data_IF_886540504240
#
_entry.id   IF_886540504240
#
_cell.length_a   1.000
_cell.length_b   1.000
_cell.length_c   1.000
_cell.angle_alpha   90.00
_cell.angle_beta   90.00
_cell.angle_gamma   90.00
#
_symmetry.space_group_name_H-M   'P 1'
#
loop_
_entity.id
_entity.type
_entity.pdbx_description
1 polymer ?
#
# COMPACT_ATOMS: atom_id res chain seq x y z
N UNK A 1 -14.07 -23.72 -15.54
CA UNK A 1 -14.00 -23.27 -14.05
C UNK A 1 -12.53 -21.76 -13.93
N UNK A 2 -12.98 -21.24 -13.78
CA UNK A 2 -11.98 -20.11 -13.23
C UNK A 2 -11.47 -20.56 -11.95
N UNK A 3 -10.43 -20.69 -11.58
CA UNK A 3 -10.31 -20.88 -10.44
C UNK A 3 -10.39 -19.54 -9.34
N UNK A 4 -10.31 -20.13 -7.93
CA UNK A 4 -10.99 -19.32 -6.99
C UNK A 4 -10.32 -17.52 -6.82
N UNK A 5 -10.94 -16.70 -6.53
CA UNK A 5 -9.52 -15.60 -6.37
C UNK A 5 -8.94 -15.97 -4.94
N UNK A 6 -7.76 -15.29 -5.24
CA UNK A 6 -6.57 -16.02 -4.25
C UNK A 6 -6.08 -16.99 -4.43
N UNK A 7 -6.06 -18.02 -5.59
CA UNK A 7 -5.98 -19.80 -5.60
C UNK A 7 -4.53 -19.97 -4.66
N UNK A 8 -3.45 -18.59 -5.20
CA UNK A 8 -2.13 -18.68 -5.36
C UNK A 8 -1.80 -18.92 -3.71
N UNK A 9 -2.47 -18.02 -2.60
CA UNK A 9 -2.19 -18.38 -1.16
C UNK A 9 -2.57 -20.13 -0.92
N UNK A 10 -3.80 -20.67 -1.60
CA UNK A 10 -4.08 -21.88 -1.29
C UNK A 10 -3.20 -23.06 -0.90
N UNK A 11 -2.40 -22.83 -2.26
CA UNK A 11 -0.99 -23.59 -2.53
C UNK A 11 -0.05 -23.91 -2.07
N UNK A 12 0.53 -22.30 -0.97
CA UNK A 12 1.17 -21.91 -0.43
C UNK A 12 1.22 -21.45 0.95
N UNK A 13 -0.13 -21.95 1.68
CA UNK A 13 -0.15 -21.58 3.00
C UNK A 13 0.12 -22.39 4.12
N UNK A 14 0.62 -23.51 4.32
CA UNK A 14 1.09 -23.95 4.81
C UNK A 14 2.92 -23.38 5.42
N UNK A 15 3.82 -23.04 3.70
CA UNK A 15 4.53 -21.90 3.96
C UNK A 15 4.73 -20.75 4.86
N UNK A 16 3.26 -20.37 4.97
CA UNK A 16 3.08 -18.70 5.51
C UNK A 16 2.39 -18.78 7.05
N UNK A 17 2.63 -20.21 7.22
CA UNK A 17 1.59 -20.04 8.58
C UNK A 17 3.04 -20.17 9.21
N UNK A 18 2.73 -18.87 10.52
CA UNK A 18 3.40 -18.59 11.82
C UNK A 18 4.46 -17.61 11.15
N UNK A 19 4.43 -17.10 9.51
CA UNK A 19 5.20 -16.23 9.47
C UNK A 19 4.66 -14.52 9.09
N UNK A 20 3.44 -14.45 9.24
CA UNK A 20 2.21 -13.22 9.50
C UNK A 20 2.23 -12.79 10.89
N UNK A 21 2.55 -11.76 10.97
CA UNK A 21 2.33 -11.50 12.44
C UNK A 21 1.43 -9.99 12.39
N UNK A 22 0.97 -9.05 13.24
CA UNK A 22 -0.17 -8.08 12.83
C UNK A 22 0.50 -7.21 13.08
N UNK A 23 1.99 -7.00 13.13
CA UNK A 23 2.65 -5.81 12.99
C UNK A 23 2.97 -5.32 11.69
N UNK A 24 2.97 -6.38 10.81
CA UNK A 24 3.28 -6.32 9.33
C UNK A 24 2.02 -5.55 8.95
N UNK A 25 1.03 -5.49 9.54
CA UNK A 25 -0.14 -4.79 8.29
C UNK A 25 -0.12 -3.01 9.15
N UNK A 26 0.13 -2.14 9.77
CA UNK A 26 0.13 -1.08 10.03
C UNK A 26 1.46 -0.70 10.96
N UNK A 27 1.47 -1.54 11.96
CA UNK A 27 2.73 -0.92 13.03
C UNK A 27 4.09 -0.60 12.34
N UNK A 28 4.17 -1.49 11.37
CA UNK A 28 5.91 -1.19 10.61
C UNK A 28 5.55 -0.47 9.32
N UNK A 29 4.33 0.36 8.95
CA UNK A 29 3.94 0.81 7.96
C UNK A 29 4.94 1.54 7.39
N UNK A 30 5.72 2.46 7.93
CA UNK A 30 6.89 2.96 7.50
C UNK A 30 8.50 2.86 8.04
N UNK A 31 8.40 1.76 9.23
CA UNK A 31 9.62 1.37 9.59
C UNK A 31 9.35 -0.35 10.31
N UNK A 32 10.33 -1.02 8.81
CA UNK A 32 10.57 -2.39 9.16
C UNK A 32 10.63 -3.01 10.41
N UNK A 33 11.66 -2.12 11.15
CA UNK A 33 12.46 -2.43 11.82
C UNK A 33 11.61 -3.00 13.27
N UNK A 34 10.16 -2.40 13.53
CA UNK A 34 9.33 -2.20 14.34
C UNK A 34 8.35 -3.72 14.22
N UNK A 35 8.75 -4.62 12.96
CA UNK A 35 8.30 -5.52 12.49
C UNK A 35 9.06 -6.64 11.53
N UNK A 36 10.28 -7.09 12.15
CA UNK A 36 11.42 -7.53 11.26
C UNK A 36 10.74 -8.95 10.23
N UNK A 37 9.81 -8.99 10.89
CA UNK A 37 8.68 -10.67 10.03
C UNK A 37 7.93 -9.99 9.04
N UNK A 38 8.39 -9.20 8.35
CA UNK A 38 8.20 -8.33 6.81
C UNK A 38 8.96 -9.33 5.98
N UNK A 39 9.96 -9.67 6.07
CA UNK A 39 11.50 -10.07 5.47
C UNK A 39 10.92 -11.61 5.25
N UNK A 40 11.02 -12.15 6.26
CA UNK A 40 10.77 -13.70 6.01
C UNK A 40 9.44 -14.20 5.52
N UNK A 41 8.25 -13.49 5.69
CA UNK A 41 6.78 -13.26 5.27
C UNK A 41 7.09 -12.92 3.07
N UNK A 42 8.09 -12.18 3.14
CA UNK A 42 7.94 -11.34 1.75
C UNK A 42 8.38 -12.80 0.74
N UNK A 43 9.84 -12.91 1.23
CA UNK A 43 10.75 -13.87 1.18
C UNK A 43 10.03 -15.01 0.60
N UNK A 44 9.41 -15.96 1.60
CA UNK A 44 7.92 -16.76 1.45
C UNK A 44 7.39 -17.03 0.22
N UNK A 45 6.95 -15.55 -0.15
CA UNK A 45 5.75 -15.33 -1.20
C UNK A 45 6.37 -15.46 -2.53
N UNK A 46 7.91 -14.80 -2.47
CA UNK A 46 8.95 -14.79 -3.54
C UNK A 46 9.40 -16.23 -4.20
N UNK A 47 9.76 -16.50 -3.03
CA UNK A 47 10.26 -18.19 -2.74
C UNK A 47 9.19 -19.05 -3.90
N UNK A 48 8.10 -19.27 -3.08
CA UNK A 48 6.84 -19.84 -3.60
C UNK A 48 6.17 -19.66 -4.85
N UNK A 49 6.37 -18.41 -5.17
CA UNK A 49 6.13 -17.69 -6.65
C UNK A 49 5.61 -18.83 -7.71
N UNK A 50 5.10 -19.56 -8.47
CA UNK A 50 5.05 -19.99 -9.82
C UNK A 50 5.29 -19.13 -11.47
N UNK A 51 7.01 -18.71 -11.18
CA UNK A 51 7.44 -17.95 -11.66
C UNK A 51 8.07 -16.90 -11.58
N UNK A 52 7.91 -15.89 -12.51
CA UNK A 52 8.25 -14.36 -12.04
C UNK A 52 7.11 -13.62 -10.82
N UNK A 53 7.83 -13.63 -9.39
CA UNK A 53 7.39 -12.93 -8.75
C UNK A 53 6.74 -11.86 -8.69
N UNK A 54 5.19 -11.60 -8.94
CA UNK A 54 4.48 -9.73 -8.93
C UNK A 54 3.86 -9.87 -7.66
N UNK A 55 4.49 -8.94 -6.89
CA UNK A 55 3.56 -8.54 -5.01
C UNK A 55 2.75 -7.19 -5.68
N UNK A 56 1.74 -7.14 -5.49
CA UNK A 56 0.82 -6.30 -5.97
C UNK A 56 0.25 -6.10 -3.97
N UNK A 57 0.63 -4.48 -3.53
CA UNK A 57 0.39 -4.28 -2.99
C UNK A 57 -0.23 -3.25 -2.62
N UNK A 58 -1.36 -3.07 -2.16
CA UNK A 58 -2.42 -2.11 -1.73
C UNK A 58 -1.88 -0.86 -1.29
N UNK A 59 -0.90 -1.26 -0.24
CA UNK A 59 -0.53 -0.26 0.34
C UNK A 59 0.38 -0.83 0.88
N UNK A 60 1.68 -0.44 0.55
CA UNK A 60 3.29 -0.42 0.93
C UNK A 60 3.95 0.89 0.89
N UNK A 61 3.48 1.71 0.57
CA UNK A 61 4.44 3.04 0.16
C UNK A 61 5.63 3.87 0.60
N UNK A 62 5.09 3.12 2.47
CA UNK A 62 6.00 3.40 3.35
C UNK A 62 7.18 2.20 3.56
N UNK A 63 7.34 1.63 2.62
CA UNK A 63 8.18 0.41 3.20
C UNK A 63 9.06 -0.02 1.36
N UNK A 64 9.01 1.22 0.68
CA UNK A 64 9.54 0.80 -0.88
C UNK A 64 10.88 0.91 -0.25
N UNK A 65 11.61 1.66 -0.05
CA UNK A 65 13.09 1.47 0.49
C UNK A 65 13.23 0.25 1.12
N UNK A 66 12.83 -0.61 2.41
CA UNK A 66 13.63 -1.62 3.04
C UNK A 66 13.36 -2.47 1.96
N UNK A 67 12.08 -2.63 1.29
CA UNK A 67 12.09 -4.20 0.52
C UNK A 67 12.84 -4.13 -0.90
N UNK A 68 12.66 -2.76 -1.18
CA UNK A 68 14.04 -2.86 -2.50
C UNK A 68 15.50 -3.03 -2.03
N UNK A 69 15.99 -2.61 -0.89
CA UNK A 69 17.23 -2.91 -0.49
C UNK A 69 17.14 -4.57 -0.15
N UNK A 70 16.51 -4.96 0.26
CA UNK A 70 16.54 -6.29 0.48
C UNK A 70 16.10 -7.18 -0.32
N UNK A 71 15.38 -7.40 -1.46
CA UNK A 71 14.99 -7.73 -2.21
C UNK A 71 14.82 -7.51 -3.97
N UNK A 72 15.63 -6.26 -4.28
CA UNK A 72 15.68 -5.79 -5.67
C UNK A 72 14.52 -6.17 -6.01
N UNK A 73 14.31 -6.33 -7.33
CA UNK A 73 13.50 -6.45 -8.30
C UNK A 73 12.99 -5.10 -9.19
N UNK A 74 11.46 -4.55 -9.85
CA UNK A 74 11.29 -3.41 -10.21
C UNK A 74 10.20 -2.97 -9.54
N UNK A 75 10.44 -1.82 -9.28
CA UNK A 75 9.69 -1.11 -8.01
C UNK A 75 8.68 -0.17 -9.35
N UNK A 76 7.08 -0.58 -9.38
CA UNK A 76 6.41 0.42 -10.14
C UNK A 76 5.63 1.25 -8.75
N UNK A 77 5.18 2.25 -9.13
CA UNK A 77 4.30 3.19 -8.81
C UNK A 77 3.15 3.41 -8.95
N UNK A 78 2.23 3.21 -8.22
CA UNK A 78 0.55 3.39 -9.06
C UNK A 78 0.42 4.67 -8.32
N UNK A 79 0.02 5.76 -9.08
CA UNK A 79 -0.72 6.66 -8.40
C UNK A 79 -2.30 7.03 -9.63
N UNK A 80 -2.96 7.96 -8.78
CA UNK A 80 -4.53 8.66 -9.39
C UNK A 80 -4.74 10.17 -8.88
N UNK A 81 -4.88 10.83 -10.18
CA UNK A 81 -5.56 11.91 -9.80
C UNK A 81 -6.31 12.56 -8.24
N UNK A 82 -5.80 12.96 -7.02
CA UNK A 82 -6.07 13.28 -5.81
C UNK A 82 -7.64 13.57 -5.54
N UNK A 83 -7.95 13.99 -6.47
CA UNK A 83 -9.37 14.18 -6.15
C UNK A 83 -10.45 13.73 -6.75
N UNK A 84 -10.37 13.12 -7.39
CA UNK A 84 -10.99 11.57 -8.29
C UNK A 84 -11.10 10.53 -7.28
N UNK A 85 -9.72 10.13 -6.70
CA UNK A 85 -9.10 9.19 -5.80
C UNK A 85 -9.86 9.22 -4.33
N UNK A 86 -9.68 10.71 -3.37
CA UNK A 86 -10.70 11.13 -2.48
C UNK A 86 -12.15 11.18 -2.85
N UNK A 87 -12.31 11.44 -3.25
CA UNK A 87 -14.17 11.04 -4.16
C UNK A 87 -14.56 9.58 -3.98
N UNK A 88 -13.87 8.89 -4.54
CA UNK A 88 -13.63 7.34 -4.42
C UNK A 88 -13.92 6.68 -3.25
N UNK A 89 -13.00 7.97 -1.99
CA UNK A 89 -12.94 7.24 -0.84
C UNK A 89 -13.73 7.71 0.18
N UNK A 90 -15.24 8.30 -0.01
CA UNK A 90 -16.37 8.65 -0.15
C UNK A 90 -17.33 7.66 -0.05
N UNK A 91 -16.87 6.35 -0.47
CA UNK A 91 -18.35 5.46 -0.93
C UNK A 91 -18.36 4.69 0.61
N UNK A 92 -17.39 4.58 1.41
CA UNK A 92 -17.32 3.86 2.65
C UNK A 92 -16.47 4.47 3.51
N UNK A 93 -16.54 4.17 5.15
CA UNK A 93 -16.06 4.66 6.18
C UNK A 93 -14.60 3.91 6.22
N UNK A 94 -14.32 2.53 5.66
CA UNK A 94 -13.49 1.93 5.54
C UNK A 94 -12.11 2.64 5.02
N UNK A 95 -12.39 3.50 4.34
CA UNK A 95 -10.74 4.18 3.73
C UNK A 95 -10.69 5.37 5.16
N UNK A 96 -11.48 5.90 6.20
CA UNK A 96 -10.95 6.66 7.01
C UNK A 96 -10.64 6.15 7.87
N UNK A 97 -10.95 4.67 8.61
CA UNK A 97 -9.94 3.92 9.44
C UNK A 97 -8.91 3.60 8.53
N UNK A 98 -9.07 2.91 7.74
CA UNK A 98 -7.22 2.73 7.10
C UNK A 98 -6.44 3.90 7.01
N UNK A 99 -6.93 5.44 6.62
CA UNK A 99 -5.85 6.03 6.84
C UNK A 99 -5.40 6.13 7.96
N UNK A 100 -6.20 6.22 9.35
CA UNK A 100 -6.43 6.28 10.56
C UNK A 100 -4.78 5.14 11.20
N UNK A 101 -5.22 3.79 10.60
CA UNK A 101 -4.38 3.02 10.77
C UNK A 101 -2.84 2.83 10.24
N UNK A 102 -2.74 3.75 9.13
CA UNK A 102 -1.37 4.12 8.24
C UNK A 102 -0.91 5.21 9.42
N UNK A 103 -1.84 6.11 9.51
CA UNK A 103 -1.26 7.32 10.37
C UNK A 103 -0.61 6.48 11.89
N UNK A 104 -1.18 5.41 12.37
CA UNK A 104 -0.74 5.09 13.48
C UNK A 104 0.34 4.22 13.56
N UNK A 105 0.74 3.58 12.47
CA UNK A 105 2.15 3.01 12.45
C UNK A 105 3.34 3.29 13.06
N UNK A 106 4.01 2.72 13.78
CA UNK A 106 5.10 3.16 14.62
C UNK A 106 6.26 3.80 14.08
N UNK A 107 6.78 4.88 15.12
CA UNK A 107 8.63 5.09 14.19
C UNK A 107 8.00 6.00 13.31
N UNK A 108 6.64 6.47 12.71
CA UNK A 108 6.54 7.16 11.76
C UNK A 108 7.12 8.44 11.44
N UNK A 109 7.69 8.83 9.83
CA UNK A 109 8.29 9.93 9.28
C UNK A 109 7.83 11.04 9.77
N UNK A 110 8.58 12.05 10.15
CA UNK A 110 8.51 13.40 11.20
C UNK A 110 6.95 14.21 9.97
N UNK A 111 6.85 14.20 8.65
CA UNK A 111 5.64 14.70 8.28
C UNK A 111 4.22 14.16 8.91
N UNK A 112 4.37 12.68 9.16
CA UNK A 112 3.14 11.71 9.69
C UNK A 112 3.15 11.90 11.20
N UNK A 113 4.11 12.55 12.11
CA UNK A 113 3.55 13.12 13.08
C UNK A 113 3.56 14.43 13.45
N UNK A 114 3.97 15.35 12.60
CA UNK A 114 3.34 16.44 12.53
C UNK A 114 2.27 16.74 11.90
N UNK A 115 1.34 15.71 10.92
CA UNK A 115 0.14 15.16 10.50
C UNK A 115 -0.82 14.71 12.02
N UNK A 116 -0.44 14.05 12.45
CA UNK A 116 -0.44 13.45 13.99
C UNK A 116 -1.03 14.79 14.84
N UNK A 117 -0.25 15.30 15.28
CA UNK A 117 -0.29 16.70 16.01
C UNK A 117 -1.27 17.59 15.79
N UNK A 118 -1.60 17.61 14.33
CA UNK A 118 -2.27 18.89 13.42
C UNK A 118 -3.70 18.63 13.97
N UNK A 119 -4.23 17.28 13.60
CA UNK A 119 -5.56 16.45 13.88
C UNK A 119 -5.91 16.03 15.52
N UNK A 120 -4.63 16.20 16.49
CA UNK A 120 -5.08 15.81 17.64
C UNK A 120 -4.91 14.26 18.05
N UNK A 121 -4.38 13.75 16.85
CA UNK A 121 -4.64 12.26 16.83
C UNK A 121 -3.91 11.49 18.18
N UNK A 122 -5.12 10.30 18.48
CA UNK A 122 -4.34 9.55 19.89
C UNK A 122 -4.03 8.14 19.08
N UNK A 123 -2.80 7.61 19.54
CA UNK A 123 -2.39 6.57 18.76
C UNK A 123 -3.21 5.50 20.06
N UNK A 124 -3.43 4.02 18.92
CA UNK A 124 -4.43 3.22 19.45
C UNK A 124 -3.81 1.70 18.52
N UNK A 125 -3.30 0.72 20.00
CA UNK A 125 -2.22 -0.10 20.08
C UNK A 125 -3.01 -0.89 20.67
N UNK A 126 -3.55 -2.11 20.13
CA UNK A 126 -4.12 -3.23 20.71
C UNK A 126 -3.83 -4.42 20.42
N UNK A 127 -4.18 -6.03 20.79
CA UNK A 127 -3.74 -7.55 20.54
C UNK A 127 -3.88 -7.73 19.10
N UNK A 128 -5.16 -7.19 18.38
CA UNK A 128 -5.54 -7.53 17.08
C UNK A 128 -5.61 -6.13 16.32
N UNK A 129 -5.97 -6.28 15.14
CA UNK A 129 -6.36 -5.43 13.93
C UNK A 129 -7.79 -4.87 14.04
N UNK A 130 -8.42 -5.89 14.57
CA UNK A 130 -9.90 -5.30 14.59
C UNK A 130 -10.50 -5.02 15.36
N UNK A 131 -9.75 -5.31 16.53
CA UNK A 131 -9.79 -3.98 17.76
C UNK A 131 -9.64 -2.46 17.70
N UNK A 132 -8.40 -2.49 16.76
CA UNK A 132 -7.94 -0.93 16.19
C UNK A 132 -8.94 0.02 15.31
N UNK A 133 -8.89 -0.99 14.58
CA UNK A 133 -10.38 -0.86 13.53
C UNK A 133 -11.78 0.01 13.91
N UNK A 134 -12.34 -0.91 14.71
CA UNK A 134 -13.12 -1.02 15.65
C UNK A 134 -13.09 0.66 16.43
N UNK A 135 -12.21 1.25 17.06
CA UNK A 135 -11.68 2.29 17.38
C UNK A 135 -11.43 3.45 16.09
N UNK A 136 -11.23 3.27 15.22
CA UNK A 136 -10.55 4.07 14.07
C UNK A 136 -12.17 4.36 13.58
N UNK A 137 -13.29 3.53 13.25
CA UNK A 137 -14.18 3.84 12.60
C UNK A 137 -15.44 4.75 13.88
N UNK A 138 -14.83 4.58 14.88
CA UNK A 138 -15.50 5.24 16.06
C UNK A 138 -14.97 6.79 16.08
N UNK A 139 -13.89 6.81 15.63
CA UNK A 139 -13.26 7.96 15.91
C UNK A 139 -13.68 9.27 14.96
N UNK A 140 -14.25 10.62 15.72
CA UNK A 140 -14.77 11.84 15.26
C UNK A 140 -14.15 12.44 14.44
N UNK A 141 -13.45 12.14 13.44
CA UNK A 141 -13.34 13.51 12.55
C UNK A 141 -13.91 14.19 11.31
N UNK A 142 -13.26 15.51 11.32
CA UNK A 142 -14.35 16.31 10.71
C UNK A 142 -13.38 15.98 9.62
N UNK A 143 -15.06 16.80 8.16
CA UNK A 143 -14.14 16.59 6.68
C UNK A 143 -12.66 17.20 6.28
N UNK A 144 -12.35 18.46 6.93
CA UNK A 144 -11.26 19.11 6.95
C UNK A 144 -9.88 17.68 6.87
N UNK A 145 -10.10 17.22 8.35
CA UNK A 145 -9.22 16.38 8.84
C UNK A 145 -9.18 15.18 8.46
N UNK A 146 -10.53 14.17 7.45
CA UNK A 146 -10.16 13.20 6.80
C UNK A 146 -9.46 13.98 5.90
N UNK A 147 -9.50 14.68 4.85
CA UNK A 147 -9.34 15.39 3.73
C UNK A 147 -7.53 15.70 3.65
N UNK A 148 -7.22 16.35 5.24
CA UNK A 148 -5.88 16.26 5.20
C UNK A 148 -4.91 15.28 5.50
N UNK A 149 -5.52 14.36 6.14
CA UNK A 149 -4.65 12.79 6.37
C UNK A 149 -4.38 12.31 5.12
N UNK A 150 -5.92 12.01 4.20
CA UNK A 150 -5.59 11.34 2.77
C UNK A 150 -4.64 12.07 1.62
N UNK A 151 -4.51 13.19 1.80
CA UNK A 151 -4.07 14.27 1.10
C UNK A 151 -2.30 14.12 1.80
N UNK A 152 -1.98 14.38 2.41
CA UNK A 152 -1.16 14.05 3.10
C UNK A 152 -0.06 12.86 3.26
N UNK A 153 -0.69 11.73 3.00
CA UNK A 153 -0.46 10.30 2.87
C UNK A 153 -0.26 10.58 1.11
N UNK A 154 -1.13 10.86 0.25
CA UNK A 154 -0.72 10.86 -0.82
C UNK A 154 -0.06 11.45 -1.96
N UNK A 155 0.61 13.17 -0.78
CA UNK A 155 1.85 13.60 -1.11
C UNK A 155 3.16 12.67 -0.94
N UNK A 156 2.75 11.87 0.42
CA UNK A 156 4.24 11.60 0.87
C UNK A 156 4.14 10.07 -0.10
N UNK A 157 2.92 9.21 -0.31
CA UNK A 157 3.60 8.52 -1.18
C UNK A 157 3.85 8.83 -2.72
N UNK A 158 3.74 9.85 -3.31
CA UNK A 158 4.10 9.90 -4.39
C UNK A 158 5.22 10.97 -4.45
N UNK A 159 6.04 11.87 -3.28
CA UNK A 159 7.21 12.22 -3.13
C UNK A 159 8.40 11.46 -2.74
N UNK A 160 7.88 10.20 -1.79
CA UNK A 160 8.99 9.81 -1.25
C UNK A 160 9.38 8.34 -2.27
N UNK A 161 7.93 8.18 -3.22
CA UNK A 161 8.32 6.75 -3.59
C UNK A 161 9.03 6.90 -5.00
N UNK A 162 8.45 8.11 -6.03
CA UNK A 162 8.86 8.21 -7.37
C UNK A 162 9.96 8.64 -7.45
N UNK A 163 11.02 8.59 -6.58
CA UNK A 163 12.45 9.07 -6.98
C UNK A 163 13.18 7.08 -6.45
N UNK A 164 12.34 6.50 -5.94
CA UNK A 164 12.51 5.00 -5.76
C UNK A 164 11.89 3.72 -6.89
N UNK A 165 11.33 4.23 -7.57
CA UNK A 165 10.59 3.57 -8.92
C UNK A 165 11.11 3.42 -9.90
N UNK A 166 11.46 2.06 -10.70
CA UNK A 166 11.82 2.46 -12.18
C UNK A 166 10.75 2.59 -13.11
N UNK A 167 9.70 3.03 -12.88
CA UNK A 167 8.75 3.16 -13.38
C UNK A 167 6.92 3.88 -12.66
N UNK A 168 6.21 4.50 -13.40
CA UNK A 168 5.39 4.98 -12.71
C UNK A 168 3.71 5.01 -13.78
N UNK A 169 3.00 4.57 -13.21
CA UNK A 169 1.34 4.57 -13.61
C UNK A 169 0.53 5.29 -13.45
N UNK A 170 0.06 6.17 -14.42
CA UNK A 170 -1.22 7.24 -13.85
C UNK A 170 -2.54 6.25 -14.15
N UNK A 171 -2.83 5.93 -13.29
CA UNK A 171 -4.01 4.87 -13.52
C UNK A 171 -5.14 5.52 -13.99
N UNK A 172 -5.35 7.03 -13.81
CA UNK A 172 -6.77 7.93 -14.55
C UNK A 172 -6.02 7.75 -16.21
N UNK A 173 -5.09 7.00 -16.93
CA UNK A 173 -4.75 7.15 -18.15
C UNK A 173 -4.66 5.94 -18.71
N UNK A 174 -5.03 5.07 -17.77
CA UNK A 174 -5.49 3.33 -18.74
C UNK A 174 -6.80 3.36 -18.83
N UNK A 175 -7.68 4.26 -18.60
CA UNK A 175 -9.31 4.69 -19.12
C UNK A 175 -9.12 5.73 -19.88
N UNK A 176 -8.40 6.26 -20.36
CA UNK A 176 -7.97 7.27 -21.30
C UNK A 176 -7.31 7.62 -22.50
N UNK A 177 -6.58 6.50 -22.91
CA UNK A 177 -5.66 6.82 -23.49
C UNK A 177 -5.21 5.14 -24.31
N UNK A 178 -5.48 4.75 -25.21
CA UNK A 178 -5.37 3.30 -26.08
C UNK A 178 -3.58 3.26 -26.18
N UNK A 179 -3.82 4.78 -26.31
CA UNK A 179 -1.35 4.59 -26.71
C UNK A 179 -0.89 4.81 -25.19
N UNK A 180 -1.22 5.52 -24.33
CA UNK A 180 -1.02 4.91 -22.97
C UNK A 180 -0.91 3.22 -22.88
N UNK A 181 -2.01 2.91 -22.87
CA UNK A 181 -2.18 1.15 -22.77
C UNK A 181 -1.25 0.33 -23.01
N UNK A 182 -1.25 0.41 -24.41
CA UNK A 182 -0.16 0.30 -25.78
C UNK A 182 1.55 0.11 -25.17
N UNK A 183 1.45 0.93 -24.07
CA UNK A 183 3.15 0.97 -23.63
C UNK A 183 3.92 2.13 -24.24
N UNK A 184 3.00 3.22 -24.89
CA UNK A 184 3.94 4.28 -24.68
C UNK A 184 4.33 5.00 -23.75
N UNK A 185 4.70 4.43 -23.03
CA UNK A 185 4.82 5.17 -21.49
C UNK A 185 5.95 6.61 -21.45
N UNK A 186 6.07 7.41 -21.21
CA UNK A 186 6.77 8.70 -20.93
C UNK A 186 8.52 8.49 -20.10
N UNK A 187 9.02 7.06 -20.84
CA UNK A 187 10.29 7.38 -20.32
C UNK A 187 11.07 5.77 -20.74
N UNK A 188 11.96 5.23 -20.61
CA UNK A 188 13.00 4.70 -21.04
C UNK A 188 12.23 3.04 -20.72
N UNK A 189 11.34 2.87 -20.31
CA UNK A 189 10.90 1.22 -20.10
C UNK A 189 9.71 1.39 -20.44
N UNK A 190 9.02 0.48 -21.71
CA UNK A 190 7.66 0.10 -21.97
C UNK A 190 7.13 -1.03 -21.32
N UNK A 191 6.19 -0.53 -19.98
CA UNK A 191 5.91 -1.16 -19.13
C UNK A 191 4.63 -1.71 -20.30
N UNK A 192 4.47 -3.21 -21.22
CA UNK A 192 3.42 -3.64 -21.63
C UNK A 192 2.68 -4.57 -20.59
N UNK A 193 1.67 -3.73 -20.69
CA UNK A 193 0.47 -4.21 -19.62
C UNK A 193 0.35 -5.80 -20.89
N UNK A 194 0.38 -6.81 -20.24
CA UNK A 194 0.14 -7.91 -21.13
C UNK A 194 -1.46 -8.10 -20.72
N UNK A 195 -2.24 -8.20 -21.41
CA UNK A 195 -3.77 -8.35 -20.61
C UNK A 195 -3.37 -9.59 -22.20
N UNK A 196 -3.92 -10.82 -21.05
CA UNK A 196 -3.71 -11.99 -21.82
C UNK A 196 -5.41 -12.24 -22.71
N UNK A 197 -4.96 -12.07 -23.94
CA UNK A 197 -6.76 -12.42 -25.22
C UNK A 197 -6.72 -13.28 -24.25
N UNK A 198 -8.22 -13.52 -24.75
CA UNK A 198 -9.09 -14.70 -24.43
C UNK A 198 -9.13 -15.93 -25.57
#
# INVERSE_FOLDING_TARGET
MTAPYFREFYDIKEKLTGKFDKCISYDSFFDPQTCPAIFPYTETLIAEAKGNPVLQCCRSFGRVTPLKEQFGGTHILLWRDPVNQWLSYQINDYFDATSLAIINAQNPPVIIQRLRQEIGFNEVHAENVQSEFAAFSEASLDAGQKYLIFYGLWLYHLLENQPLCEAEINLDMLSRSEEYVAGKTTGNYSVKIITKST
#
